data_IF_164628967417
#
_entry.id   IF_164628967417
#
_cell.length_a   1.000
_cell.length_b   1.000
_cell.length_c   1.000
_cell.angle_alpha   90.00
_cell.angle_beta   90.00
_cell.angle_gamma   90.00
#
_symmetry.space_group_name_H-M   'P 1'
#
loop_
_entity.id
_entity.type
_entity.pdbx_description
1 polymer ?
#
# COMPACT_ATOMS: atom_id res chain seq x y z
N UNK A 1 -4.98 20.87 -5.17
CA UNK A 1 -6.50 21.15 -5.00
C UNK A 1 -7.03 20.77 -3.62
N UNK A 2 -7.16 19.95 -3.80
CA UNK A 2 -7.70 19.77 -2.43
C UNK A 2 -6.92 18.83 -0.97
N UNK A 3 -5.74 18.12 -1.60
CA UNK A 3 -5.16 17.21 -0.69
C UNK A 3 -4.04 18.08 0.17
N UNK A 4 -3.95 19.13 -0.39
CA UNK A 4 -2.86 20.71 0.08
C UNK A 4 -2.87 20.81 1.86
N UNK A 5 -4.61 21.10 1.92
CA UNK A 5 -5.23 21.30 2.87
C UNK A 5 -6.05 19.99 3.76
N UNK A 6 -6.33 19.27 3.13
CA UNK A 6 -7.20 17.83 2.81
C UNK A 6 -6.46 16.42 3.34
N UNK A 7 -5.01 16.40 3.28
CA UNK A 7 -4.49 15.37 2.87
C UNK A 7 -3.52 14.54 3.67
N UNK A 8 -2.90 13.60 3.68
CA UNK A 8 -2.10 12.83 5.01
C UNK A 8 -1.73 13.74 5.93
N UNK A 9 -1.13 14.63 5.90
CA UNK A 9 -0.37 15.60 6.62
C UNK A 9 -0.91 16.81 7.13
N UNK A 10 -2.37 16.72 6.72
CA UNK A 10 -2.97 18.52 6.30
C UNK A 10 -4.97 17.51 7.04
N UNK A 11 -5.71 18.23 8.17
CA UNK A 11 -7.19 18.21 8.19
C UNK A 11 -7.60 19.17 8.75
N UNK A 12 -7.85 20.13 7.92
CA UNK A 12 -8.37 21.30 8.06
C UNK A 12 -10.01 20.90 8.18
N UNK A 13 -10.81 21.72 8.99
CA UNK A 13 -12.14 21.70 9.28
C UNK A 13 -12.40 19.89 10.15
N UNK A 14 -11.04 19.05 10.29
CA UNK A 14 -11.49 17.71 10.52
C UNK A 14 -11.85 17.09 9.48
N UNK A 15 -11.76 17.24 8.38
CA UNK A 15 -11.53 16.60 7.05
C UNK A 15 -10.43 16.14 6.07
N UNK A 16 -10.28 14.42 6.08
CA UNK A 16 -9.37 14.37 5.52
C UNK A 16 -10.07 13.36 3.93
N UNK A 17 -9.50 13.17 2.90
CA UNK A 17 -10.11 13.05 2.02
C UNK A 17 -8.92 12.13 1.26
N UNK A 18 -8.55 11.49 2.00
CA UNK A 18 -7.39 10.38 1.52
C UNK A 18 -8.03 8.79 1.64
N UNK A 19 -9.35 8.77 2.19
CA UNK A 19 -10.09 7.17 2.28
C UNK A 19 -11.81 7.81 2.23
N UNK A 20 -12.08 6.76 1.96
CA UNK A 20 -14.20 6.29 1.74
C UNK A 20 -14.64 6.70 3.37
N UNK A 21 -13.43 6.46 4.36
CA UNK A 21 -14.41 6.03 5.67
C UNK A 21 -14.20 7.62 5.69
N UNK A 22 -13.12 8.43 5.63
CA UNK A 22 -12.69 9.71 6.30
C UNK A 22 -13.63 11.11 5.54
N UNK A 23 -14.14 10.75 4.45
CA UNK A 23 -14.87 11.72 3.81
C UNK A 23 -16.85 11.23 4.02
N UNK A 24 -16.73 10.24 4.86
CA UNK A 24 -18.07 10.01 4.94
C UNK A 24 -18.33 10.25 6.78
N UNK A 25 -17.04 10.36 7.71
CA UNK A 25 -17.26 11.12 9.11
C UNK A 25 -17.26 12.59 8.92
N UNK A 26 -18.08 12.97 10.08
CA UNK A 26 -18.75 13.90 10.20
C UNK A 26 -17.12 14.75 10.55
N UNK A 27 -17.35 16.20 10.05
CA UNK A 27 -16.05 17.07 10.33
C UNK A 27 -16.54 17.98 11.27
N UNK A 28 -15.44 19.05 11.55
CA UNK A 28 -15.91 19.75 12.66
C UNK A 28 -17.02 20.46 12.29
N UNK A 29 -17.60 20.87 11.39
CA UNK A 29 -19.27 21.62 11.08
C UNK A 29 -19.67 20.20 11.55
N UNK A 30 -19.57 19.14 11.94
CA UNK A 30 -20.80 18.24 12.22
C UNK A 30 -21.47 17.37 11.54
N UNK A 31 -21.14 17.98 9.89
CA UNK A 31 -21.56 17.19 8.63
C UNK A 31 -20.80 16.46 8.35
N UNK A 32 -21.04 15.34 7.43
CA UNK A 32 -19.92 14.01 6.26
C UNK A 32 -19.83 15.29 5.31
N UNK A 33 -18.29 15.20 4.66
CA UNK A 33 -18.58 15.82 3.58
C UNK A 33 -19.10 15.64 2.45
N UNK A 34 -19.39 13.99 2.54
CA UNK A 34 -20.32 13.68 1.06
C UNK A 34 -21.51 12.60 1.89
N UNK A 35 -22.91 12.62 1.16
CA UNK A 35 -23.74 11.82 1.44
C UNK A 35 -23.58 11.22 -0.12
N UNK A 36 -23.26 9.79 -0.21
CA UNK A 36 -23.43 9.28 -1.18
C UNK A 36 -25.22 9.17 -1.72
N UNK A 37 -25.24 9.32 -3.20
CA UNK A 37 -26.75 9.54 -3.82
C UNK A 37 -27.51 11.10 -3.39
N UNK A 38 -26.36 11.67 -2.65
CA UNK A 38 -27.41 13.24 -2.21
C UNK A 38 -26.56 14.08 -2.34
N UNK A 39 -26.20 14.33 -3.90
CA UNK A 39 -25.22 15.57 -4.01
C UNK A 39 -25.34 17.30 -3.09
N UNK A 40 -26.94 17.61 -2.97
CA UNK A 40 -27.62 18.94 -2.48
C UNK A 40 -27.34 18.68 -1.14
N UNK A 41 -27.20 17.75 -0.50
CA UNK A 41 -26.95 18.08 1.26
C UNK A 41 -25.56 17.19 1.48
N UNK A 42 -24.40 16.93 0.30
CA UNK A 42 -23.11 17.16 0.47
C UNK A 42 -22.47 18.31 0.53
N UNK A 43 -21.96 18.42 2.05
CA UNK A 43 -20.81 19.83 1.78
C UNK A 43 -20.39 20.37 1.80
N UNK A 44 -19.45 19.09 0.58
CA UNK A 44 -18.49 19.36 -0.34
C UNK A 44 -18.61 19.85 -1.35
N UNK A 45 -20.07 19.92 -2.00
CA UNK A 45 -20.38 20.26 -3.10
C UNK A 45 -21.20 21.94 -2.54
N UNK A 46 -21.69 22.13 -1.76
CA UNK A 46 -21.57 23.39 -0.96
C UNK A 46 -20.37 24.53 -1.09
N UNK A 47 -19.40 24.05 -0.56
CA UNK A 47 -18.45 24.68 -0.24
C UNK A 47 -17.49 25.03 -2.03
N UNK A 48 -17.47 23.83 -2.70
CA UNK A 48 -16.92 24.38 -3.70
C UNK A 48 -17.69 25.22 -4.64
N UNK A 49 -19.07 25.26 -4.56
CA UNK A 49 -20.21 25.60 -5.68
C UNK A 49 -20.51 27.16 -4.71
N UNK A 50 -19.23 27.37 -3.43
CA UNK A 50 -19.86 28.90 -2.80
C UNK A 50 -19.72 29.49 -3.38
N UNK A 51 -20.60 30.78 -3.73
CA UNK A 51 -19.55 32.38 -3.98
C UNK A 51 -19.15 33.23 -2.80
N UNK A 52 -19.43 32.75 -1.63
CA UNK A 52 -18.72 33.33 -0.62
C UNK A 52 -17.51 33.12 -0.26
N UNK A 53 -16.15 34.36 -0.47
CA UNK A 53 -14.99 34.10 -0.33
C UNK A 53 -14.55 33.24 1.13
N UNK A 54 -15.32 33.38 2.29
CA UNK A 54 -14.81 32.82 3.26
C UNK A 54 -15.38 31.35 3.46
N UNK A 55 -16.13 31.13 2.63
CA UNK A 55 -16.71 29.35 2.51
C UNK A 55 -16.18 28.92 1.23
N UNK A 56 -16.00 29.39 0.25
CA UNK A 56 -15.30 28.07 -1.43
C UNK A 56 -14.24 27.98 -0.59
N UNK A 57 -14.80 26.58 -1.45
CA UNK A 57 -13.06 25.78 -1.17
C UNK A 57 -12.85 25.71 -3.12
N UNK A 58 -11.76 25.59 -3.50
CA UNK A 58 -10.22 25.73 -2.27
C UNK A 58 -10.49 27.26 -2.13
N UNK A 59 -9.54 28.27 -0.65
CA UNK A 59 -9.44 29.62 0.00
C UNK A 59 -8.71 30.05 -1.60
N UNK A 60 -9.46 31.58 -1.72
CA UNK A 60 -9.20 32.55 -2.80
C UNK A 60 -7.45 32.41 -2.55
N UNK A 61 -7.07 32.75 -1.47
CA UNK A 61 -6.02 32.91 -1.31
C UNK A 61 -4.82 31.92 -1.68
N UNK A 62 -5.11 30.38 -1.88
CA UNK A 62 -4.10 29.21 -1.39
C UNK A 62 -4.97 28.68 -3.20
N UNK A 63 -5.70 28.45 -3.89
CA UNK A 63 -6.07 28.05 -5.29
C UNK A 63 -6.93 28.40 -6.12
N UNK A 64 -7.33 28.07 -7.05
CA UNK A 64 -8.04 28.61 -8.35
C UNK A 64 -9.76 27.65 -7.81
N UNK A 65 -10.66 28.15 -8.04
CA UNK A 65 -11.95 27.62 -7.94
C UNK A 65 -11.98 26.76 -9.10
N UNK A 66 -12.44 25.59 -8.88
CA UNK A 66 -13.34 24.56 -9.93
C UNK A 66 -14.06 25.30 -11.14
N UNK A 67 -13.69 24.87 -11.90
CA UNK A 67 -15.04 24.92 -13.44
C UNK A 67 -15.70 24.25 -12.93
N UNK A 68 -16.91 24.66 -13.59
CA UNK A 68 -18.64 24.30 -13.83
C UNK A 68 -18.09 22.89 -14.21
N UNK A 69 -17.24 22.29 -15.23
CA UNK A 69 -17.17 20.73 -15.47
C UNK A 69 -16.74 19.68 -14.52
N UNK A 70 -15.80 20.46 -13.28
CA UNK A 70 -15.61 19.93 -12.67
C UNK A 70 -16.71 19.44 -11.18
N UNK A 71 -17.12 20.54 -11.06
CA UNK A 71 -18.36 20.51 -9.80
C UNK A 71 -19.28 19.65 -10.59
N UNK A 72 -19.48 19.53 -12.10
CA UNK A 72 -20.34 19.33 -12.57
C UNK A 72 -20.19 17.38 -12.70
N UNK A 73 -18.68 17.01 -12.55
CA UNK A 73 -18.17 15.79 -12.39
C UNK A 73 -18.50 15.08 -10.83
N UNK A 74 -18.32 15.99 -10.10
CA UNK A 74 -18.15 15.72 -8.60
C UNK A 74 -19.76 15.39 -7.96
N UNK A 75 -20.77 16.25 -8.43
CA UNK A 75 -22.19 16.36 -8.25
C UNK A 75 -22.56 14.58 -9.11
N UNK A 76 -22.05 14.44 -10.44
CA UNK A 76 -22.78 13.01 -10.74
C UNK A 76 -22.33 11.82 -9.60
N UNK A 77 -20.71 11.93 -9.74
CA UNK A 77 -20.31 11.08 -9.04
C UNK A 77 -20.86 10.83 -8.03
N UNK A 78 -20.91 12.07 -6.70
CA UNK A 78 -22.09 11.69 -5.54
C UNK A 78 -23.39 11.11 -5.85
N UNK A 79 -23.98 11.53 -6.55
CA UNK A 79 -25.19 11.09 -7.13
C UNK A 79 -25.43 9.76 -7.62
N UNK A 80 -24.07 8.51 -7.77
CA UNK A 80 -23.98 7.88 -8.60
C UNK A 80 -23.55 6.65 -7.22
N UNK A 81 -23.50 7.25 -6.14
CA UNK A 81 -23.45 6.72 -4.70
C UNK A 81 -21.98 6.98 -4.64
N UNK A 82 -21.07 7.44 -4.63
CA UNK A 82 -20.17 8.34 -4.36
C UNK A 82 -19.06 7.02 -4.37
N UNK A 83 -19.04 5.94 -5.50
CA UNK A 83 -18.33 5.00 -5.46
C UNK A 83 -16.78 5.29 -5.50
N UNK A 84 -16.19 4.51 -4.74
CA UNK A 84 -14.71 4.40 -4.05
C UNK A 84 -13.82 3.34 -4.01
N UNK A 85 -12.75 3.23 -4.81
CA UNK A 85 -12.20 1.90 -5.39
C UNK A 85 -11.71 1.34 -3.46
N UNK A 86 -12.76 0.22 -3.29
CA UNK A 86 -12.74 -0.38 -2.16
C UNK A 86 -11.13 -1.20 -1.67
N UNK A 87 -9.97 -0.85 -2.05
CA UNK A 87 -8.78 -1.09 -1.44
C UNK A 87 -7.93 0.16 -1.43
N UNK A 88 -8.69 1.51 -0.99
CA UNK A 88 -8.61 2.82 -0.28
C UNK A 88 -8.62 2.79 1.03
N UNK A 89 -8.97 1.69 1.49
CA UNK A 89 -8.19 1.85 3.12
C UNK A 89 -6.76 2.24 3.17
N UNK A 90 -6.50 3.68 4.17
CA UNK A 90 -5.06 3.56 3.86
C UNK A 90 -4.19 2.27 3.97
N UNK A 91 -3.08 2.28 3.57
CA UNK A 91 -2.51 0.90 3.21
C UNK A 91 -1.71 0.75 4.93
N UNK A 92 -2.57 -0.60 4.91
CA UNK A 92 -1.60 -0.93 6.61
C UNK A 92 -0.36 -1.07 6.23
N UNK A 93 0.90 -0.16 6.96
CA UNK A 93 2.05 -0.25 6.66
C UNK A 93 2.23 -1.48 7.29
N UNK A 94 3.38 -2.17 6.29
CA UNK A 94 3.91 -3.99 6.08
C UNK A 94 3.74 -4.54 7.78
N UNK A 95 4.57 -4.02 8.26
CA UNK A 95 4.47 -4.38 10.34
C UNK A 95 3.25 -4.89 10.52
N UNK A 96 1.94 -4.19 10.33
CA UNK A 96 0.64 -4.28 11.08
C UNK A 96 -0.17 -5.46 10.05
N UNK A 97 0.28 -5.72 9.03
CA UNK A 97 -0.24 -6.87 8.31
C UNK A 97 0.28 -8.24 8.71
N UNK A 98 -0.35 -8.72 9.35
CA UNK A 98 -0.44 -10.22 9.63
C UNK A 98 0.54 -11.13 8.63
N UNK A 99 2.06 -11.64 8.63
CA UNK A 99 2.58 -12.82 7.32
C UNK A 99 1.17 -13.64 7.50
N UNK A 100 1.28 -14.12 5.87
CA UNK A 100 0.22 -15.25 5.71
C UNK A 100 1.30 -15.95 5.24
N UNK A 101 1.45 -17.54 5.43
CA UNK A 101 2.46 -18.55 4.78
C UNK A 101 1.54 -18.94 3.57
N UNK A 102 2.72 -18.59 2.59
CA UNK A 102 3.05 -19.21 0.99
C UNK A 102 2.45 -20.73 1.13
N UNK A 103 1.71 -21.64 0.66
CA UNK A 103 2.07 -22.58 -0.20
C UNK A 103 3.12 -22.98 -0.76
N UNK A 104 3.76 -24.02 0.21
CA UNK A 104 4.63 -24.69 -0.56
C UNK A 104 5.14 -25.27 -2.06
N UNK A 105 5.91 -24.39 -3.08
CA UNK A 105 6.38 -24.94 -4.74
C UNK A 105 5.67 -26.12 -4.59
N UNK A 106 5.41 -27.05 -5.74
CA UNK A 106 5.60 -28.45 -6.13
C UNK A 106 6.78 -28.54 -6.90
N UNK A 107 7.49 -29.39 -6.60
CA UNK A 107 8.90 -28.97 -7.52
C UNK A 107 9.23 -30.91 -7.54
N UNK A 108 10.17 -31.09 -8.65
CA UNK A 108 10.73 -32.24 -9.18
C UNK A 108 10.81 -33.37 -7.83
N UNK A 109 11.05 -34.99 -7.40
CA UNK A 109 11.78 -35.06 -6.61
C UNK A 109 13.11 -35.43 -7.18
N UNK A 110 13.98 -34.94 -8.26
CA UNK A 110 15.30 -35.32 -7.92
C UNK A 110 15.64 -34.16 -7.44
N UNK A 111 15.01 -32.90 -6.50
CA UNK A 111 15.90 -31.94 -6.08
C UNK A 111 15.94 -32.21 -4.69
N UNK A 112 16.48 -31.95 -3.61
CA UNK A 112 16.84 -32.54 -2.65
C UNK A 112 16.28 -31.62 -1.58
N UNK A 113 15.18 -31.73 -0.91
CA UNK A 113 14.65 -30.94 -0.21
C UNK A 113 14.79 -31.26 1.60
N UNK A 114 15.10 -30.38 2.23
CA UNK A 114 15.35 -30.74 4.10
C UNK A 114 14.37 -29.53 4.57
N UNK A 115 14.15 -28.65 3.61
CA UNK A 115 13.38 -27.92 4.68
C UNK A 115 12.41 -27.04 3.62
N UNK A 116 11.19 -26.19 4.02
CA UNK A 116 10.71 -25.85 3.20
C UNK A 116 11.13 -24.52 2.33
N UNK A 117 12.49 -24.15 2.76
CA UNK A 117 12.91 -22.81 1.76
C UNK A 117 13.81 -23.64 0.76
N UNK A 118 14.58 -25.00 0.58
CA UNK A 118 14.84 -25.24 -0.48
C UNK A 118 13.87 -25.60 -1.49
N UNK A 119 12.20 -25.92 -1.20
CA UNK A 119 11.42 -26.14 -2.09
C UNK A 119 11.01 -24.92 -3.11
N UNK A 120 11.44 -23.75 -2.28
CA UNK A 120 11.67 -22.37 -3.26
C UNK A 120 13.13 -21.92 -4.05
N UNK A 121 14.00 -22.61 -3.58
CA UNK A 121 15.07 -22.83 -4.26
C UNK A 121 14.89 -23.60 -5.46
N UNK A 122 14.79 -24.72 -5.26
CA UNK A 122 14.12 -25.83 -6.43
C UNK A 122 13.90 -24.90 -7.69
N UNK A 123 12.37 -24.36 -6.83
CA UNK A 123 11.46 -23.86 -8.05
C UNK A 123 12.40 -22.93 -8.97
N UNK A 124 12.87 -21.75 -8.67
CA UNK A 124 14.00 -21.10 -8.93
C UNK A 124 14.88 -21.65 -9.82
N UNK A 125 15.36 -22.61 -9.21
CA UNK A 125 16.58 -23.65 -10.72
C UNK A 125 15.82 -24.04 -11.41
N UNK A 126 14.90 -24.56 -11.39
CA UNK A 126 13.76 -24.95 -12.73
C UNK A 126 13.67 -24.23 -13.61
N UNK A 127 12.96 -22.61 -13.47
CA UNK A 127 12.39 -21.95 -13.90
C UNK A 127 14.66 -21.08 -14.70
N UNK A 128 15.27 -21.55 -14.25
CA UNK A 128 16.09 -20.85 -15.36
C UNK A 128 16.44 -21.48 -16.70
N UNK A 129 17.29 -20.89 -16.98
CA UNK A 129 16.89 -21.34 -19.28
C UNK A 129 18.76 -21.17 -19.23
N UNK A 130 19.32 -22.53 -19.13
CA UNK A 130 18.70 -23.61 -19.30
C UNK A 130 18.44 -24.18 -17.93
N UNK A 131 17.45 -25.28 -17.20
CA UNK A 131 17.22 -25.65 -16.08
C UNK A 131 18.73 -25.97 -15.14
N UNK A 132 18.68 -25.52 -13.99
CA UNK A 132 19.63 -25.65 -13.02
C UNK A 132 19.58 -27.02 -11.86
N UNK A 133 20.29 -27.56 -11.29
CA UNK A 133 20.55 -28.91 -10.55
C UNK A 133 20.97 -28.20 -9.27
N UNK A 134 20.64 -28.65 -8.00
CA UNK A 134 21.16 -28.23 -6.97
C UNK A 134 22.83 -28.92 -7.23
N UNK A 135 23.63 -28.06 -6.47
CA UNK A 135 25.38 -28.08 -6.22
C UNK A 135 25.34 -29.72 -5.36
N UNK A 136 26.43 -30.68 -5.51
CA UNK A 136 27.01 -31.69 -4.76
C UNK A 136 27.00 -31.01 -3.43
N UNK A 137 26.98 -31.51 -2.40
CA UNK A 137 27.06 -31.09 -0.96
C UNK A 137 28.54 -30.85 -0.57
N UNK A 138 29.28 -29.67 -0.22
CA UNK A 138 30.95 -29.24 -0.26
C UNK A 138 31.33 -30.18 1.20
N UNK A 139 32.66 -30.92 0.81
CA UNK A 139 33.52 -31.38 1.36
C UNK A 139 33.24 -31.07 3.09
N UNK A 140 33.71 -31.57 4.38
CA UNK A 140 33.48 -30.63 5.58
C UNK A 140 34.36 -30.08 5.70
N UNK A 141 35.28 -30.32 5.07
CA UNK A 141 36.83 -29.07 4.98
C UNK A 141 36.40 -27.68 4.58
N UNK A 142 35.50 -27.81 3.35
CA UNK A 142 34.93 -26.50 3.02
C UNK A 142 33.68 -26.05 3.81
N UNK A 143 33.16 -26.42 4.50
CA UNK A 143 31.79 -26.19 4.88
C UNK A 143 32.71 -25.40 6.18
N UNK A 144 33.33 -26.58 7.12
CA UNK A 144 34.17 -25.36 7.88
C UNK A 144 35.08 -24.69 7.81
N UNK A 145 35.94 -23.99 6.93
CA UNK A 145 35.92 -23.40 6.30
C UNK A 145 35.26 -22.23 5.88
N UNK A 146 34.07 -22.24 5.09
CA UNK A 146 33.18 -21.29 5.02
C UNK A 146 32.45 -20.45 6.40
N UNK A 147 31.99 -21.69 7.02
CA UNK A 147 31.32 -20.95 8.37
C UNK A 147 32.82 -20.18 9.26
N UNK A 148 33.84 -20.57 9.45
CA UNK A 148 34.86 -19.64 10.46
C UNK A 148 34.86 -18.67 9.78
N UNK A 149 35.40 -18.52 8.13
CA UNK A 149 35.29 -17.08 7.32
C UNK A 149 34.35 -16.01 8.11
N UNK A 150 33.13 -16.97 7.93
CA UNK A 150 31.88 -15.63 7.89
C UNK A 150 31.72 -15.49 9.50
N UNK A 151 31.72 -16.36 10.12
CA UNK A 151 31.79 -16.00 11.52
C UNK A 151 32.39 -15.52 12.50
N UNK A 152 34.14 -15.56 12.23
CA UNK A 152 35.17 -15.19 12.54
C UNK A 152 35.92 -13.95 11.90
N UNK A 153 35.94 -14.29 10.67
CA UNK A 153 36.20 -13.74 9.38
C UNK A 153 37.86 -14.51 9.25
N UNK A 154 38.40 -15.40 10.39
CA UNK A 154 39.88 -16.07 10.21
C UNK A 154 39.35 -17.78 9.38
N UNK A 155 40.39 -18.43 8.25
CA UNK A 155 40.29 -19.71 7.91
C UNK A 155 40.63 -20.48 9.65
N UNK A 156 40.17 -21.65 9.37
CA UNK A 156 40.47 -22.54 10.67
C UNK A 156 41.56 -23.01 11.21
N UNK A 157 41.94 -23.22 11.95
CA UNK A 157 43.25 -23.95 12.47
C UNK A 157 43.73 -25.39 11.62
N UNK A 158 44.81 -25.65 11.89
CA UNK A 158 45.17 -27.20 11.47
C UNK A 158 44.28 -27.90 12.72
N UNK A 159 44.27 -27.69 13.71
CA UNK A 159 43.58 -28.51 15.14
C UNK A 159 42.16 -28.39 15.26
N UNK A 160 41.40 -27.83 14.45
CA UNK A 160 40.06 -27.95 13.64
C UNK A 160 39.18 -28.68 13.03
#
# INVERSE_FOLDING_TARGET
HCQDCHGPDAREGGLRLTSRKNILLRNDSGEPAIIPGNSKESLLLHRVSSKDESEQMPPAEVGTRLTQQEIQTLKQWIDAGADWPTESEEPKHWAYIPPAKSPLPQVDPAFRIHNAIDAFVAEKLSQQTPPLTQSPQASPARLLRRVSLDLIGLPPSPED
#
